data_IF_117172863603
#
_entry.id   IF_117172863603
#
_cell.length_a   1.000
_cell.length_b   1.000
_cell.length_c   1.000
_cell.angle_alpha   90.00
_cell.angle_beta   90.00
_cell.angle_gamma   90.00
#
_symmetry.space_group_name_H-M   'P 1'
#
loop_
_entity.id
_entity.type
_entity.pdbx_description
1 polymer ?
#
# COMPACT_ATOMS: atom_id res chain seq x y z
N UNK A 1 -12.69 -14.58 -7.31
CA UNK A 1 -12.22 -14.48 -6.65
C UNK A 1 -12.60 -12.70 -6.04
N UNK A 2 -12.47 -12.30 -4.39
CA UNK A 2 -12.61 -11.23 -4.30
C UNK A 2 -11.31 -10.00 -4.51
N UNK A 3 -11.50 -9.19 -5.00
CA UNK A 3 -10.14 -8.22 -4.76
C UNK A 3 -10.31 -6.73 -4.48
N UNK A 4 -9.38 -6.61 -3.42
CA UNK A 4 -9.86 -5.16 -2.90
C UNK A 4 -8.14 -4.43 -3.24
N UNK A 5 -8.46 -3.17 -3.44
CA UNK A 5 -7.59 -2.02 -3.65
C UNK A 5 -8.10 -0.92 -2.94
N UNK A 6 -7.16 0.39 -2.61
CA UNK A 6 -7.28 1.61 -2.12
C UNK A 6 -6.58 2.88 -2.91
N UNK A 7 -6.97 3.21 -3.24
CA UNK A 7 -6.16 5.09 -3.94
C UNK A 7 -4.88 5.21 -3.03
N UNK A 8 -5.46 5.36 -1.92
CA UNK A 8 -3.91 6.01 -1.26
C UNK A 8 -2.77 4.81 -1.22
N UNK A 9 -3.14 3.51 -0.93
CA UNK A 9 -1.63 2.57 -1.45
C UNK A 9 -0.17 3.62 -2.65
N UNK A 10 -1.21 4.49 -3.23
CA UNK A 10 0.15 4.91 -4.12
C UNK A 10 0.53 6.38 -3.37
N UNK A 11 0.11 6.58 -2.75
CA UNK A 11 0.70 8.12 -1.40
C UNK A 11 2.01 7.56 -1.17
N UNK A 12 2.26 6.43 -0.74
CA UNK A 12 3.12 6.11 0.08
C UNK A 12 4.67 6.53 -0.44
N UNK A 13 5.81 6.92 -0.05
CA UNK A 13 6.98 7.35 -1.27
C UNK A 13 8.02 6.94 0.05
N UNK A 14 8.46 5.68 0.15
CA UNK A 14 9.58 5.46 1.02
C UNK A 14 10.93 6.01 0.57
N UNK A 15 11.70 6.37 1.73
CA UNK A 15 13.40 6.53 1.84
C UNK A 15 14.03 5.58 1.50
N UNK A 16 15.55 5.67 1.29
CA UNK A 16 16.73 5.02 1.59
C UNK A 16 16.17 3.88 2.71
N UNK A 17 16.07 2.63 2.85
CA UNK A 17 16.62 2.38 4.07
C UNK A 17 17.46 1.35 4.32
N UNK A 18 18.23 1.30 5.32
CA UNK A 18 19.41 0.47 5.65
C UNK A 18 19.12 -1.05 6.20
N UNK A 19 19.96 -1.71 5.67
CA UNK A 19 20.04 -3.07 5.82
C UNK A 19 21.43 -3.52 5.65
N UNK A 20 22.01 -4.76 5.91
CA UNK A 20 23.30 -5.34 5.93
C UNK A 20 24.29 -4.33 5.73
N UNK A 21 24.78 -3.34 7.02
CA UNK A 21 25.76 -2.59 6.74
C UNK A 21 25.63 -1.41 6.06
N UNK A 22 24.66 -1.30 5.42
CA UNK A 22 24.54 -0.03 4.03
C UNK A 22 23.41 0.41 3.64
N UNK A 23 23.23 1.35 3.28
CA UNK A 23 22.03 2.56 2.93
C UNK A 23 21.15 1.35 1.67
N UNK A 24 20.32 0.81 1.18
CA UNK A 24 19.12 0.53 -0.19
C UNK A 24 18.20 1.27 -0.71
N UNK A 25 18.06 1.60 -1.61
CA UNK A 25 16.83 1.90 -2.52
C UNK A 25 15.47 1.72 -2.02
N UNK A 26 14.98 1.60 -1.66
CA UNK A 26 13.05 1.19 -1.50
C UNK A 26 12.84 0.03 -2.82
N UNK A 27 12.66 -1.31 -2.72
CA UNK A 27 11.85 -1.90 -3.35
C UNK A 27 10.85 -1.87 -3.38
N UNK A 28 10.10 -2.23 -2.13
CA UNK A 28 8.33 -1.85 -1.54
C UNK A 28 8.27 -0.45 -2.09
N UNK A 29 7.92 -0.28 -3.60
CA UNK A 29 7.62 1.17 -4.29
C UNK A 29 5.77 1.05 -4.98
N UNK A 30 5.52 1.89 -4.24
CA UNK A 30 3.85 1.95 -4.86
C UNK A 30 3.83 1.73 -6.61
N UNK A 31 4.63 1.55 -7.46
CA UNK A 31 4.23 1.50 -9.05
C UNK A 31 4.79 -0.37 -8.41
N UNK A 32 5.14 -1.22 -8.10
CA UNK A 32 4.60 -2.52 -7.37
C UNK A 32 2.83 -3.03 -7.55
N UNK A 33 1.89 -1.76 -7.30
CA UNK A 33 0.39 -2.45 -6.86
C UNK A 33 0.19 -2.08 -8.41
N UNK A 34 0.74 -1.26 -9.04
CA UNK A 34 0.39 -0.31 -10.32
C UNK A 34 0.39 -1.95 -11.28
N UNK A 35 1.57 -2.69 -10.83
CA UNK A 35 2.09 -3.71 -11.77
C UNK A 35 1.04 -4.70 -11.56
N UNK A 36 0.80 -5.26 -10.42
CA UNK A 36 0.03 -6.18 -9.60
C UNK A 36 -1.93 -6.59 -10.23
N UNK A 37 -2.22 -5.18 -10.27
CA UNK A 37 -3.20 -4.88 -10.66
C UNK A 37 -3.59 -5.10 -12.22
N UNK A 38 -2.50 -5.26 -12.79
CA UNK A 38 -2.70 -5.90 -14.04
C UNK A 38 -3.26 -6.89 -14.60
N UNK A 39 -2.85 -7.72 -13.77
CA UNK A 39 -3.20 -9.21 -13.59
C UNK A 39 -4.34 -9.82 -13.63
N UNK A 40 -5.28 -9.18 -12.85
CA UNK A 40 -7.06 -9.39 -12.34
C UNK A 40 -7.50 -8.46 -13.50
N UNK A 41 -6.73 -7.09 -14.25
CA UNK A 41 -7.43 -6.39 -15.32
C UNK A 41 -7.23 -7.85 -16.19
N UNK A 42 -6.46 -7.98 -16.85
CA UNK A 42 -6.35 -9.37 -17.59
C UNK A 42 -7.00 -10.34 -18.05
N UNK A 43 -7.35 -10.70 -17.01
CA UNK A 43 -8.32 -11.78 -16.19
C UNK A 43 -9.14 -11.48 -16.30
N UNK A 44 -9.76 -10.45 -16.23
CA UNK A 44 -11.26 -9.87 -16.30
C UNK A 44 -11.56 -9.95 -15.07
N UNK A 45 -11.30 -9.90 -13.96
CA UNK A 45 -11.52 -9.86 -12.82
C UNK A 45 -11.49 -8.89 -12.20
N UNK A 46 -12.88 -8.58 -11.44
CA UNK A 46 -13.15 -6.86 -11.09
C UNK A 46 -12.46 -6.71 -9.54
N UNK A 47 -11.66 -5.47 -9.72
CA UNK A 47 -11.02 -4.61 -8.04
C UNK A 47 -12.04 -3.99 -7.43
N UNK A 48 -12.30 -4.54 -6.29
CA UNK A 48 -13.36 -3.11 -5.85
C UNK A 48 -12.87 -2.67 -4.59
N UNK A 49 -12.69 -1.21 -5.12
CA UNK A 49 -12.26 -0.38 -4.04
C UNK A 49 -12.91 -0.32 -2.63
N UNK A 50 -11.69 -0.12 -1.98
CA UNK A 50 -11.77 -0.63 -0.38
C UNK A 50 -12.39 0.21 0.33
N UNK A 51 -13.50 0.46 1.25
CA UNK A 51 -14.16 1.06 2.06
C UNK A 51 -13.23 1.49 3.17
N UNK A 52 -13.12 2.98 3.27
CA UNK A 52 -12.63 3.31 4.81
C UNK A 52 -13.13 2.44 5.68
N UNK A 53 -12.61 1.86 6.82
CA UNK A 53 -13.19 1.44 7.85
C UNK A 53 -12.41 2.44 8.98
N UNK A 54 -13.51 3.63 9.69
CA UNK A 54 -12.73 4.14 10.86
C UNK A 54 -12.19 3.38 12.07
N UNK A 55 -10.92 3.75 12.09
CA UNK A 55 -10.14 3.13 13.44
C UNK A 55 -10.88 3.33 14.65
N UNK A 56 -11.78 2.84 15.69
CA UNK A 56 -12.24 3.10 16.46
C UNK A 56 -10.88 2.77 17.59
N UNK A 57 -10.65 3.68 18.29
CA UNK A 57 -9.88 3.86 18.87
C UNK A 57 -10.63 3.96 20.20
N UNK A 58 -10.61 2.76 21.16
CA UNK A 58 -10.50 3.30 22.78
C UNK A 58 -9.40 3.81 23.35
N UNK A 59 -8.37 4.26 22.49
CA UNK A 59 -7.13 4.41 22.96
C UNK A 59 -6.37 4.90 22.00
N UNK A 60 -6.03 7.22 22.18
CA UNK A 60 -5.73 7.69 21.09
C UNK A 60 -3.71 7.35 21.05
N UNK A 61 -3.62 6.85 19.56
CA UNK A 61 -2.10 6.81 19.11
C UNK A 61 -1.50 8.10 18.74
N UNK A 62 -0.98 9.00 19.85
CA UNK A 62 -0.55 10.32 19.38
C UNK A 62 0.35 10.29 18.79
N UNK A 63 0.51 10.41 17.29
CA UNK A 63 1.68 10.71 16.54
C UNK A 63 1.96 12.37 17.02
N UNK A 64 3.21 12.44 17.83
CA UNK A 64 3.56 13.58 18.23
C UNK A 64 4.39 14.11 16.53
N UNK A 65 4.55 15.20 16.13
CA UNK A 65 4.65 15.81 15.41
C UNK A 65 6.71 16.39 15.59
#
# INVERSE_FOLDING_TARGET
MKIYSHENLSLYRPLPYFSYGKMHEPLEIPERMAELLKAPAALGLEVTAATELAVHDNESCNYVT
#
